data_IF_712865653217
#
_entry.id   IF_712865653217
#
_cell.length_a   1.000
_cell.length_b   1.000
_cell.length_c   1.000
_cell.angle_alpha   90.00
_cell.angle_beta   90.00
_cell.angle_gamma   90.00
#
_symmetry.space_group_name_H-M   'P 1'
#
loop_
_entity.id
_entity.type
_entity.pdbx_description
1 polymer ?
#
# COMPACT_ATOMS: atom_id res chain seq x y z
N UNK A 1 7.75 -1.15 15.05
CA UNK A 1 7.79 -1.24 13.67
C UNK A 1 7.93 0.38 13.38
N UNK A 2 9.13 1.26 12.74
CA UNK A 2 9.38 2.63 12.79
C UNK A 2 8.41 2.49 11.41
N UNK A 3 7.83 3.57 11.72
CA UNK A 3 7.17 4.34 10.44
C UNK A 3 8.26 4.91 9.61
N UNK A 4 8.35 5.28 8.38
CA UNK A 4 9.31 5.83 7.91
C UNK A 4 8.67 6.87 6.66
N UNK A 5 8.84 8.02 6.76
CA UNK A 5 8.18 9.20 5.64
C UNK A 5 9.39 8.68 3.95
N UNK A 6 8.00 8.20 3.21
CA UNK A 6 8.20 8.07 1.77
C UNK A 6 8.40 9.29 0.92
N UNK A 7 7.05 9.99 1.08
CA UNK A 7 7.15 11.08 0.51
C UNK A 7 7.00 12.47 1.24
N UNK A 8 7.66 13.05 1.18
CA UNK A 8 8.06 14.54 2.14
C UNK A 8 6.87 15.33 1.74
N UNK A 9 6.76 15.62 0.34
CA UNK A 9 5.66 16.65 -0.29
C UNK A 9 4.15 16.48 0.56
N UNK A 10 3.88 15.60 0.20
CA UNK A 10 2.51 15.08 0.53
C UNK A 10 2.15 14.20 1.53
N UNK A 11 3.17 14.24 2.63
CA UNK A 11 3.56 13.74 4.38
C UNK A 11 3.05 12.19 4.15
N UNK A 12 3.23 11.21 3.30
CA UNK A 12 2.90 9.79 3.10
C UNK A 12 4.00 9.37 3.58
N UNK A 13 3.74 8.24 4.63
CA UNK A 13 4.48 7.51 5.16
C UNK A 13 4.10 5.81 4.80
N UNK A 14 5.20 5.09 4.66
CA UNK A 14 5.11 3.64 4.55
C UNK A 14 4.33 3.27 4.94
N UNK A 15 3.57 3.13 6.17
CA UNK A 15 2.42 2.82 6.49
C UNK A 15 1.30 3.03 5.93
N UNK A 16 1.28 4.67 5.78
CA UNK A 16 -0.09 4.98 4.37
C UNK A 16 0.05 4.00 3.50
N UNK A 17 1.29 3.37 2.93
CA UNK A 17 1.12 2.47 1.42
C UNK A 17 0.93 1.41 2.23
N UNK A 18 1.49 0.84 3.00
CA UNK A 18 0.85 -0.45 3.59
C UNK A 18 -0.84 -0.33 3.50
N UNK A 19 -1.57 0.67 4.30
CA UNK A 19 -2.69 0.94 4.53
C UNK A 19 -3.67 0.66 3.60
N UNK A 20 -3.12 1.67 2.48
CA UNK A 20 -3.68 1.46 0.82
C UNK A 20 -3.91 0.52 0.16
N UNK A 21 -2.75 -0.63 0.35
CA UNK A 21 -2.73 -1.68 -0.28
C UNK A 21 -3.73 -2.62 0.75
N UNK A 22 -3.60 -2.74 2.18
CA UNK A 22 -4.69 -3.80 2.80
C UNK A 22 -6.27 -2.92 2.43
N UNK A 23 -6.59 -2.18 2.48
CA UNK A 23 -7.94 -1.27 1.58
C UNK A 23 -8.25 -1.98 0.25
N UNK A 24 -7.67 -2.24 -0.15
CA UNK A 24 -7.67 -2.80 -1.61
C UNK A 24 -7.33 -2.28 -2.85
N UNK A 25 -6.12 -1.08 -2.91
CA UNK A 25 -5.49 -0.31 -3.88
C UNK A 25 -4.34 -1.78 -4.88
N UNK A 26 -4.40 -1.79 -5.55
CA UNK A 26 -3.73 -2.75 -6.48
C UNK A 26 -2.93 -2.25 -7.57
N UNK A 27 -3.18 -0.51 -7.70
CA UNK A 27 -1.94 0.12 -8.99
C UNK A 27 -1.79 0.81 -8.12
N UNK A 28 -0.30 1.12 -8.81
CA UNK A 28 0.66 2.43 -8.40
C UNK A 28 -0.34 3.82 -8.83
N UNK A 29 -0.98 4.21 -9.68
CA UNK A 29 -1.87 4.85 -10.29
C UNK A 29 -3.17 5.17 -9.32
N UNK A 30 -3.67 4.37 -8.77
CA UNK A 30 -4.84 4.75 -7.80
C UNK A 30 -4.22 4.39 -6.17
N UNK A 31 -3.23 4.35 -6.01
CA UNK A 31 -2.20 4.61 -4.77
C UNK A 31 -1.65 6.29 -5.23
N UNK A 32 -1.25 6.51 -6.14
CA UNK A 32 -1.05 8.20 -6.21
C UNK A 32 -2.62 9.39 -5.68
N UNK A 33 -3.63 8.46 -6.69
CA UNK A 33 -4.81 9.14 -6.34
C UNK A 33 -5.08 9.26 -4.45
N UNK A 34 -4.92 7.61 -3.96
CA UNK A 34 -5.57 8.11 -2.33
C UNK A 34 -4.67 8.97 -1.78
N UNK A 35 -3.15 8.36 -2.02
CA UNK A 35 -2.07 9.23 -1.25
C UNK A 35 -1.48 10.36 -1.49
N UNK A 36 -1.90 10.90 -2.57
CA UNK A 36 -0.75 11.85 -3.46
C UNK A 36 0.77 11.89 -3.40
N UNK A 37 1.44 10.48 -3.16
CA UNK A 37 2.38 9.79 -3.84
C UNK A 37 3.59 9.85 -4.73
N UNK A 38 4.38 11.17 -5.37
CA UNK A 38 5.07 11.24 -6.25
C UNK A 38 4.15 12.21 -7.01
N UNK A 39 3.46 13.00 -6.46
CA UNK A 39 2.51 13.81 -7.74
C UNK A 39 2.75 15.11 -7.74
N UNK A 40 3.88 15.31 -6.90
CA UNK A 40 4.37 17.12 -6.57
C UNK A 40 5.50 16.93 -7.26
N UNK A 41 6.82 16.70 -6.39
CA UNK A 41 8.50 16.94 -7.09
C UNK A 41 8.59 15.19 -7.93
N UNK A 42 8.24 14.02 -7.66
CA UNK A 42 8.39 12.89 -7.98
C UNK A 42 9.91 12.12 -7.35
N UNK A 43 10.35 12.96 -6.68
CA UNK A 43 11.77 12.18 -6.14
C UNK A 43 11.43 11.31 -5.06
N UNK A 44 10.47 10.92 -4.49
CA UNK A 44 10.10 9.51 -3.80
C UNK A 44 9.40 8.65 -4.71
N UNK A 45 9.43 8.57 -5.51
CA UNK A 45 8.92 7.58 -7.01
C UNK A 45 9.34 6.15 -6.99
N UNK A 46 11.00 5.84 -6.28
CA UNK A 46 11.32 4.73 -6.67
C UNK A 46 11.19 3.79 -5.12
N UNK A 47 10.96 4.59 -4.37
CA UNK A 47 10.80 4.25 -2.61
C UNK A 47 9.91 3.89 -2.87
N UNK A 48 8.95 4.91 -2.89
CA UNK A 48 7.38 4.39 -3.06
C UNK A 48 6.61 3.34 -3.65
N UNK A 49 7.46 3.38 -4.80
CA UNK A 49 7.34 1.79 -5.90
C UNK A 49 7.71 0.43 -5.11
N UNK A 50 8.98 0.41 -4.20
CA UNK A 50 9.40 -0.74 -3.58
C UNK A 50 8.82 -0.83 -2.52
N UNK A 51 8.38 -0.12 -2.14
CA UNK A 51 7.49 -0.08 -0.80
C UNK A 51 5.90 -0.63 -1.38
N UNK A 52 5.23 -0.10 -1.94
CA UNK A 52 4.25 -0.33 -2.75
C UNK A 52 4.05 -2.01 -2.73
N UNK A 53 5.15 -2.74 -3.74
CA UNK A 53 5.67 -3.86 -4.65
C UNK A 53 5.35 -5.11 -2.76
N UNK A 54 6.42 -4.24 -1.94
CA UNK A 54 6.67 -5.46 -0.97
C UNK A 54 5.04 -5.27 -0.14
N UNK A 55 4.69 -4.42 -0.17
CA UNK A 55 2.88 -4.28 0.36
C UNK A 55 2.49 -5.31 -0.47
N UNK A 56 2.23 -5.24 -1.41
CA UNK A 56 1.20 -6.08 -2.06
C UNK A 56 1.38 -7.62 -2.04
N UNK A 57 3.27 -7.76 -2.22
CA UNK A 57 3.28 -9.09 -2.09
C UNK A 57 3.06 -10.12 -0.52
N UNK A 58 3.39 -8.94 0.54
CA UNK A 58 2.65 -9.11 1.85
C UNK A 58 1.37 -9.40 1.86
N UNK A 59 0.86 -9.12 1.08
CA UNK A 59 -0.84 -9.04 1.17
C UNK A 59 -1.10 -10.32 0.45
N UNK A 60 -0.41 -10.19 -0.53
CA UNK A 60 -0.46 -11.88 -1.49
C UNK A 60 -0.18 -13.04 -0.37
N UNK A 61 1.20 -13.03 0.17
CA UNK A 61 1.51 -14.02 1.44
C UNK A 61 0.56 -14.06 2.33
N UNK A 62 -0.34 -13.15 2.73
CA UNK A 62 -1.44 -13.34 3.68
C UNK A 62 -2.66 -13.83 3.21
N UNK A 63 -3.24 -13.67 1.99
CA UNK A 63 -4.26 -14.32 1.15
C UNK A 63 -3.92 -15.89 1.37
N UNK A 64 -2.45 -16.14 0.78
CA UNK A 64 -2.28 -17.99 0.70
C UNK A 64 -2.39 -18.36 2.06
N UNK A 65 -2.17 -17.53 3.42
CA UNK A 65 -2.31 -18.14 4.82
C UNK A 65 -3.71 -18.21 4.59
N UNK A 66 -4.53 -18.06 4.14
CA UNK A 66 -5.93 -17.54 4.48
C UNK A 66 -6.87 -19.06 4.77
N UNK A 67 -7.19 -19.73 5.49
CA UNK A 67 -7.40 -21.06 4.74
C UNK A 67 -8.80 -21.16 3.80
N UNK A 68 -8.57 -21.46 2.50
CA UNK A 68 -9.37 -22.00 1.35
C UNK A 68 -10.69 -22.50 2.14
N UNK A 69 -11.59 -21.46 2.72
CA UNK A 69 -12.98 -22.28 3.39
C UNK A 69 -13.90 -21.12 3.61
N UNK A 70 -13.46 -19.90 3.99
CA UNK A 70 -14.56 -18.95 4.64
C UNK A 70 -15.15 -17.95 3.56
N UNK A 71 -16.39 -18.22 3.65
CA UNK A 71 -17.16 -17.43 2.78
C UNK A 71 -16.63 -15.70 3.47
N UNK A 72 -16.57 -14.63 1.99
CA UNK A 72 -16.29 -13.18 2.06
C UNK A 72 -17.69 -12.85 2.59
N UNK A 73 -18.68 -13.17 3.43
CA UNK A 73 -19.47 -12.39 3.86
C UNK A 73 -19.91 -12.44 5.54
N UNK A 74 -18.62 -12.26 5.90
CA UNK A 74 -18.74 -12.04 7.24
C UNK A 74 -18.12 -10.37 7.59
N UNK A 75 -18.27 -9.38 6.92
CA UNK A 75 -18.85 -7.97 7.34
C UNK A 75 -19.78 -7.32 7.15
N UNK A 76 -20.74 -7.86 8.52
CA UNK A 76 -21.90 -7.50 8.55
C UNK A 76 -22.00 -6.93 9.91
#
# INVERSE_FOLDING_TARGET
MRCMYICMCNAVTDRDIRRAVAEGVRTFAELQQRTRCSTTCGCCMGEARACFKEALHAEEARADARPIGLPVFAAA
#
